data_IF_617806461118
#
_entry.id   IF_617806461118
#
_cell.length_a   1.000
_cell.length_b   1.000
_cell.length_c   1.000
_cell.angle_alpha   90.00
_cell.angle_beta   90.00
_cell.angle_gamma   90.00
#
_symmetry.space_group_name_H-M   'P 1'
#
loop_
_entity.id
_entity.type
_entity.pdbx_description
1 polymer ?
#
# COMPACT_ATOMS: atom_id res chain seq x y z
N UNK A 1 16.67 -66.32 31.65
CA UNK A 1 16.02 -65.80 30.42
C UNK A 1 15.40 -64.41 30.10
N UNK A 2 16.51 -63.63 29.75
CA UNK A 2 15.95 -61.99 29.93
C UNK A 2 16.47 -60.94 29.13
N UNK A 3 18.10 -61.39 28.79
CA UNK A 3 19.16 -60.62 27.79
C UNK A 3 18.62 -60.45 26.82
N UNK A 4 18.01 -61.40 25.99
CA UNK A 4 17.80 -61.39 24.60
C UNK A 4 16.64 -60.32 24.12
N UNK A 5 15.67 -60.18 25.00
CA UNK A 5 14.76 -59.26 24.47
C UNK A 5 14.94 -57.81 24.51
N UNK A 6 16.01 -57.58 25.83
CA UNK A 6 16.30 -55.88 25.52
C UNK A 6 17.10 -55.77 24.22
N UNK A 7 17.94 -56.93 23.88
CA UNK A 7 18.81 -56.00 22.71
C UNK A 7 17.99 -55.51 21.27
N UNK A 8 16.84 -56.81 21.26
CA UNK A 8 16.02 -56.54 20.06
C UNK A 8 15.15 -55.15 19.72
N UNK A 9 14.64 -55.03 21.21
CA UNK A 9 13.79 -53.79 21.75
C UNK A 9 14.83 -52.40 21.66
N UNK A 10 15.30 -52.29 22.06
CA UNK A 10 16.80 -51.49 21.52
C UNK A 10 16.82 -50.97 20.47
N UNK A 11 17.01 -51.89 19.63
CA UNK A 11 17.22 -52.32 18.15
C UNK A 11 16.44 -51.42 17.45
N UNK A 12 15.06 -52.13 17.76
CA UNK A 12 13.63 -51.26 17.14
C UNK A 12 13.49 -49.87 17.36
N UNK A 13 13.83 -49.69 18.57
CA UNK A 13 13.62 -48.13 19.04
C UNK A 13 14.71 -47.30 18.48
N UNK A 14 16.31 -47.87 18.24
CA UNK A 14 16.87 -47.11 17.44
C UNK A 14 16.50 -46.96 16.25
N UNK A 15 16.18 -48.08 15.37
CA UNK A 15 15.62 -48.05 14.01
C UNK A 15 14.51 -46.76 14.14
N UNK A 16 13.40 -46.76 14.96
CA UNK A 16 12.40 -46.08 14.84
C UNK A 16 12.55 -44.52 14.63
N UNK A 17 13.78 -44.30 16.12
CA UNK A 17 14.39 -42.81 16.15
C UNK A 17 14.83 -42.42 14.83
N UNK A 18 15.81 -43.39 14.03
CA UNK A 18 16.68 -42.87 13.35
C UNK A 18 15.47 -42.64 11.73
N UNK A 19 14.75 -43.28 11.89
CA UNK A 19 13.05 -43.02 10.44
C UNK A 19 12.82 -41.60 10.87
N UNK A 20 12.29 -41.33 12.09
CA UNK A 20 11.55 -39.98 12.20
C UNK A 20 12.62 -38.97 12.54
N UNK A 21 13.82 -39.18 12.19
CA UNK A 21 15.36 -37.91 12.23
C UNK A 21 14.82 -37.94 10.40
N UNK A 22 15.48 -38.68 9.71
CA UNK A 22 14.96 -38.78 8.02
C UNK A 22 14.04 -37.82 7.47
N UNK A 23 12.33 -38.45 8.07
CA UNK A 23 11.17 -37.96 7.50
C UNK A 23 11.78 -36.41 8.02
N UNK A 24 11.95 -35.73 8.81
CA UNK A 24 12.21 -34.07 9.39
C UNK A 24 13.27 -33.81 8.69
N UNK A 25 14.26 -34.29 8.27
CA UNK A 25 15.42 -33.67 7.37
C UNK A 25 14.85 -33.51 5.72
N UNK A 26 13.86 -34.53 5.27
CA UNK A 26 13.57 -34.50 4.23
C UNK A 26 12.39 -33.33 3.57
N UNK A 27 11.66 -33.26 4.50
CA UNK A 27 10.51 -31.91 4.28
C UNK A 27 11.51 -30.26 4.29
N UNK A 28 12.77 -30.14 5.48
CA UNK A 28 13.09 -29.47 5.39
C UNK A 28 13.89 -28.88 4.24
N UNK A 29 14.70 -29.98 3.55
CA UNK A 29 14.83 -29.69 2.11
C UNK A 29 14.01 -29.37 1.06
N UNK A 30 12.83 -30.55 1.34
CA UNK A 30 11.83 -30.16 0.14
C UNK A 30 11.72 -28.64 -0.04
N UNK A 31 10.95 -27.95 1.37
CA UNK A 31 10.51 -26.60 1.23
C UNK A 31 11.65 -25.38 1.08
N UNK A 32 12.88 -25.85 0.88
CA UNK A 32 13.93 -25.01 0.43
C UNK A 32 14.34 -24.83 -0.59
N UNK A 33 13.64 -26.11 -1.70
CA UNK A 33 14.48 -26.32 -2.84
C UNK A 33 13.08 -25.63 -3.36
N UNK A 34 11.79 -25.70 -2.85
CA UNK A 34 10.81 -25.54 -3.80
C UNK A 34 10.66 -23.58 -3.76
N UNK A 35 11.38 -23.30 -2.54
CA UNK A 35 11.57 -21.50 -2.93
C UNK A 35 12.79 -21.26 -3.78
N UNK A 36 13.65 -21.81 -3.29
CA UNK A 36 14.54 -21.51 -4.43
C UNK A 36 13.74 -21.61 -6.35
N UNK A 37 13.22 -22.68 -6.18
CA UNK A 37 12.80 -22.68 -7.53
C UNK A 37 11.57 -21.83 -8.09
N UNK A 38 10.44 -21.18 -6.71
CA UNK A 38 9.93 -20.13 -7.22
C UNK A 38 10.27 -18.72 -7.36
N UNK A 39 11.57 -18.73 -6.68
CA UNK A 39 12.73 -17.33 -6.94
C UNK A 39 13.41 -17.10 -8.36
N UNK A 40 13.61 -18.66 -8.66
CA UNK A 40 14.09 -18.63 -9.33
C UNK A 40 13.37 -18.52 -11.18
N UNK A 41 11.95 -18.64 -10.92
CA UNK A 41 11.07 -18.72 -11.63
C UNK A 41 10.27 -17.03 -12.01
N UNK A 42 10.15 -16.35 -10.55
CA UNK A 42 10.06 -14.98 -10.60
C UNK A 42 11.23 -14.15 -11.15
N UNK A 43 12.63 -14.17 -10.84
CA UNK A 43 13.44 -13.85 -11.43
C UNK A 43 13.71 -13.99 -12.60
N UNK A 44 12.98 -15.03 -13.44
CA UNK A 44 13.21 -14.86 -14.68
C UNK A 44 11.90 -14.28 -15.41
N UNK A 45 10.74 -14.12 -15.04
CA UNK A 45 9.76 -13.62 -15.27
C UNK A 45 10.06 -11.44 -15.05
N UNK A 46 10.59 -11.41 -14.14
CA UNK A 46 11.32 -10.34 -13.98
C UNK A 46 11.97 -9.79 -14.67
N UNK A 47 13.25 -10.07 -15.81
CA UNK A 47 13.98 -10.43 -16.74
C UNK A 47 13.05 -9.89 -17.84
N UNK A 48 11.94 -9.84 -18.01
CA UNK A 48 11.35 -9.24 -19.53
C UNK A 48 11.29 -7.81 -19.44
N UNK A 49 11.34 -7.27 -17.82
CA UNK A 49 10.95 -5.56 -17.30
C UNK A 49 12.27 -4.98 -17.84
N UNK A 50 12.53 -3.81 -17.62
CA UNK A 50 13.19 -2.84 -18.05
C UNK A 50 14.36 -2.95 -16.18
N UNK A 51 15.64 -1.96 -16.53
CA UNK A 51 16.37 -1.78 -15.51
C UNK A 51 15.36 -1.28 -14.33
N UNK A 52 14.66 0.02 -14.40
CA UNK A 52 14.12 0.47 -13.07
C UNK A 52 13.18 -0.47 -12.64
N UNK A 53 12.27 -0.91 -13.33
CA UNK A 53 11.51 -1.89 -13.02
C UNK A 53 11.83 -3.36 -11.89
N UNK A 54 12.62 -3.58 -12.51
CA UNK A 54 13.63 -5.13 -12.31
C UNK A 54 14.32 -4.83 -11.01
N UNK A 55 14.92 -3.55 -10.99
CA UNK A 55 15.48 -2.88 -9.63
C UNK A 55 13.97 -2.84 -8.62
N UNK A 56 13.52 -2.08 -8.58
CA UNK A 56 12.12 -2.12 -7.91
C UNK A 56 11.65 -3.72 -7.53
N UNK A 57 11.21 -4.65 -8.40
CA UNK A 57 11.08 -6.14 -8.05
C UNK A 57 11.97 -6.49 -7.34
N UNK A 58 12.99 -6.39 -7.64
CA UNK A 58 14.38 -7.18 -6.67
C UNK A 58 14.31 -6.75 -5.00
N UNK A 59 14.14 -5.27 -4.77
CA UNK A 59 14.21 -4.38 -3.74
C UNK A 59 12.58 -4.78 -2.84
N UNK A 60 11.69 -5.16 -3.63
CA UNK A 60 10.51 -5.64 -2.44
C UNK A 60 10.71 -7.38 -2.31
N UNK A 61 11.65 -8.19 -3.35
CA UNK A 61 11.87 -9.54 -3.09
C UNK A 61 13.13 -9.60 -1.74
N UNK A 62 14.28 -8.58 -1.73
CA UNK A 62 15.16 -8.17 -0.26
C UNK A 62 14.34 -8.12 0.61
N UNK A 63 13.08 -7.10 0.41
CA UNK A 63 12.52 -6.96 1.65
C UNK A 63 11.58 -8.28 2.34
N UNK A 64 10.87 -9.31 1.34
CA UNK A 64 10.39 -10.41 1.91
C UNK A 64 11.10 -11.04 2.32
N UNK A 65 12.52 -11.12 1.77
CA UNK A 65 13.97 -11.87 2.51
C UNK A 65 13.50 -11.37 3.64
N UNK A 66 13.67 -10.25 4.58
CA UNK A 66 14.36 -9.61 5.82
C UNK A 66 12.98 -10.21 6.63
N UNK A 67 11.77 -10.20 5.40
CA UNK A 67 10.79 -10.64 6.80
C UNK A 67 10.29 -11.93 7.07
N UNK A 68 10.86 -12.79 6.37
CA UNK A 68 10.63 -13.92 6.45
C UNK A 68 11.78 -14.49 7.48
N UNK A 69 13.14 -14.00 7.37
CA UNK A 69 14.30 -14.10 8.02
C UNK A 69 14.20 -13.40 9.98
N UNK A 70 13.05 -12.17 9.82
CA UNK A 70 12.06 -11.88 11.30
C UNK A 70 11.83 -12.76 11.56
N UNK A 71 10.76 -13.68 10.72
CA UNK A 71 9.82 -14.27 11.34
C UNK A 71 10.42 -16.12 11.27
N UNK A 72 11.10 -16.05 11.22
CA UNK A 72 12.08 -17.40 11.16
C UNK A 72 12.92 -17.34 12.51
N UNK A 73 13.37 -16.44 12.93
CA UNK A 73 13.73 -15.97 14.48
C UNK A 73 12.80 -15.64 15.42
N UNK A 74 11.77 -15.67 15.04
CA UNK A 74 10.28 -15.30 16.19
C UNK A 74 10.37 -13.78 16.43
N UNK A 75 11.20 -12.61 15.86
CA UNK A 75 11.19 -11.50 16.23
C UNK A 75 10.09 -10.55 15.84
N UNK A 76 8.93 -11.04 15.22
CA UNK A 76 7.83 -10.49 14.58
C UNK A 76 6.35 -11.49 14.83
N UNK A 77 5.64 -11.01 15.00
CA UNK A 77 4.41 -11.70 15.32
C UNK A 77 3.79 -12.37 14.16
N UNK A 78 2.95 -13.51 14.41
CA UNK A 78 2.17 -13.97 12.81
C UNK A 78 1.17 -13.04 11.85
N UNK A 79 0.82 -12.07 12.47
CA UNK A 79 -0.51 -10.96 12.06
C UNK A 79 0.90 -10.21 11.43
N UNK A 80 2.03 -9.35 11.72
CA UNK A 80 2.62 -8.67 11.46
C UNK A 80 3.29 -9.01 9.92
N UNK A 81 3.76 -10.46 10.29
CA UNK A 81 4.28 -11.08 9.15
C UNK A 81 3.50 -10.99 8.02
N UNK A 82 2.13 -11.96 8.44
CA UNK A 82 1.01 -12.07 7.09
C UNK A 82 0.73 -10.55 6.32
N UNK A 83 0.33 -9.48 7.19
CA UNK A 83 0.79 -7.79 7.08
C UNK A 83 1.31 -7.47 5.88
N UNK A 84 2.86 -7.50 6.55
CA UNK A 84 4.17 -6.87 5.15
C UNK A 84 3.76 -7.31 4.17
N UNK A 85 3.93 -9.24 4.21
CA UNK A 85 4.27 -10.31 3.21
C UNK A 85 2.95 -9.91 2.27
N UNK A 86 1.57 -9.69 2.35
CA UNK A 86 0.75 -9.09 1.89
C UNK A 86 0.63 -8.01 1.02
N UNK A 87 1.27 -6.74 1.53
CA UNK A 87 1.72 -5.44 0.88
C UNK A 87 2.73 -5.82 0.50
N UNK A 88 3.62 -6.19 0.67
CA UNK A 88 4.91 -6.34 -0.47
C UNK A 88 4.56 -6.70 -2.09
N UNK A 89 3.09 -8.27 -1.62
CA UNK A 89 2.66 -8.72 -2.78
C UNK A 89 2.13 -7.80 -3.41
N UNK A 90 1.03 -6.79 -3.14
CA UNK A 90 0.18 -5.85 -3.55
C UNK A 90 0.71 -4.27 -4.66
N UNK A 91 2.21 -4.53 -3.50
CA UNK A 91 3.11 -3.50 -4.19
C UNK A 91 3.61 -4.45 -5.89
N UNK A 92 3.97 -5.56 -5.56
CA UNK A 92 4.57 -6.53 -7.23
C UNK A 92 3.40 -6.07 -7.79
N UNK A 93 2.42 -7.10 -7.50
CA UNK A 93 1.09 -6.59 -8.25
C UNK A 93 0.86 -5.61 -9.24
N UNK A 94 0.95 -4.32 -8.23
CA UNK A 94 0.78 -2.81 -9.17
C UNK A 94 1.75 -2.74 -9.78
N UNK A 95 3.09 -2.95 -9.26
CA UNK A 95 4.53 -2.56 -10.31
C UNK A 95 4.36 -3.22 -11.65
N UNK A 96 4.06 -4.83 -11.68
CA UNK A 96 3.74 -5.39 -12.76
C UNK A 96 2.66 -5.04 -13.80
N UNK A 97 1.61 -4.47 -13.18
CA UNK A 97 0.53 -3.89 -13.93
C UNK A 97 1.04 -2.46 -14.55
N UNK A 98 1.58 -1.94 -13.76
CA UNK A 98 1.82 -0.51 -14.60
C UNK A 98 2.96 -0.53 -15.94
N UNK A 99 3.95 -1.67 -15.43
CA UNK A 99 5.05 -1.85 -16.22
C UNK A 99 4.19 -2.28 -17.63
N UNK A 100 3.62 -3.42 -17.80
CA UNK A 100 2.82 -3.76 -18.60
C UNK A 100 1.81 -2.75 -18.99
N UNK A 101 1.17 -2.20 -18.79
CA UNK A 101 0.39 -1.18 -19.03
C UNK A 101 0.76 0.63 -20.13
N UNK A 102 1.79 0.54 -19.13
CA UNK A 102 2.68 1.80 -19.80
C UNK A 102 3.78 1.49 -20.70
N UNK A 103 3.91 -0.01 -20.93
CA UNK A 103 5.11 -0.04 -21.64
C UNK A 103 6.50 0.49 -21.86
N UNK A 104 6.45 1.27 -20.72
CA UNK A 104 7.68 1.94 -20.11
C UNK A 104 8.25 1.19 -19.13
N UNK A 105 9.90 1.95 -18.73
CA UNK A 105 10.17 1.48 -17.96
C UNK A 105 10.47 2.14 -17.15
N UNK A 106 9.06 2.64 -16.15
CA UNK A 106 8.97 3.86 -15.43
C UNK A 106 8.49 3.29 -14.15
N UNK A 107 8.59 3.75 -12.87
CA UNK A 107 7.27 3.16 -11.69
C UNK A 107 7.79 4.40 -10.89
N UNK A 108 6.52 5.34 -10.77
CA UNK A 108 6.19 6.08 -9.46
C UNK A 108 6.44 5.63 -8.36
N UNK A 109 7.00 6.12 -7.25
CA UNK A 109 7.25 5.72 -5.92
C UNK A 109 5.36 5.38 -5.15
N UNK A 110 5.51 4.30 -5.04
CA UNK A 110 4.47 3.26 -4.71
C UNK A 110 4.33 3.21 -3.38
N UNK A 111 3.06 3.30 -3.07
CA UNK A 111 2.20 3.37 -1.50
C UNK A 111 1.55 2.25 -1.27
N UNK A 112 1.39 1.26 -0.45
CA UNK A 112 0.38 0.49 -0.02
C UNK A 112 -0.34 0.26 1.08
N UNK A 113 -1.22 0.87 1.70
CA UNK A 113 -1.96 0.95 3.18
C UNK A 113 -3.46 0.11 2.96
N UNK A 114 -3.77 -0.38 4.36
CA UNK A 114 -5.04 -0.93 4.60
C UNK A 114 -5.81 0.81 4.87
N UNK A 115 -6.78 0.17 4.90
CA UNK A 115 -8.20 1.02 5.62
C UNK A 115 -7.86 2.03 6.34
N UNK A 116 -7.42 0.91 7.52
CA UNK A 116 -6.59 1.03 8.89
C UNK A 116 -5.62 1.81 8.93
N UNK A 117 -5.07 1.85 7.99
CA UNK A 117 -3.43 2.79 8.24
C UNK A 117 -3.63 4.35 7.15
N UNK A 118 -4.74 4.69 6.81
CA UNK A 118 -5.41 5.80 5.96
C UNK A 118 -4.61 7.11 6.97
N UNK A 119 -4.38 7.04 8.35
CA UNK A 119 -3.88 8.50 8.67
C UNK A 119 -2.38 8.25 8.66
N UNK A 120 -1.62 7.37 8.07
CA UNK A 120 -0.52 7.19 7.73
C UNK A 120 -0.23 8.01 6.97
N UNK A 121 -0.91 8.28 5.51
CA UNK A 121 -0.91 9.18 4.52
C UNK A 121 -1.50 10.42 4.20
N UNK A 122 -2.18 10.74 4.89
CA UNK A 122 -3.72 11.98 4.75
C UNK A 122 -3.94 12.23 6.68
N UNK A 123 -3.89 13.29 6.75
CA UNK A 123 -4.59 13.99 8.36
C UNK A 123 -5.80 13.88 8.85
N UNK A 124 -6.54 14.13 7.02
CA UNK A 124 -7.49 13.74 7.42
C UNK A 124 -8.16 12.53 6.31
N UNK A 125 -8.38 11.42 6.63
CA UNK A 125 -8.26 10.01 5.41
C UNK A 125 -10.10 10.40 5.04
N UNK A 126 -9.87 10.18 3.63
CA UNK A 126 -10.83 10.33 2.30
C UNK A 126 -11.84 8.94 2.99
N UNK A 127 -13.01 8.82 2.92
CA UNK A 127 -13.79 7.35 2.61
C UNK A 127 -13.53 6.70 1.42
N UNK A 128 -12.96 5.13 2.25
CA UNK A 128 -12.54 4.60 0.66
C UNK A 128 -13.54 4.31 -0.66
N UNK A 129 -14.74 4.53 -0.30
CA UNK A 129 -15.54 4.65 -1.41
C UNK A 129 -15.84 6.33 -2.01
N UNK A 130 -14.88 6.42 -1.65
CA UNK A 130 -14.82 8.20 -2.71
C UNK A 130 -13.70 7.89 -3.36
N UNK A 131 -12.80 6.66 -3.51
CA UNK A 131 -11.60 7.09 -4.16
C UNK A 131 -11.88 6.96 -5.82
N UNK A 132 -11.30 7.43 -6.71
CA UNK A 132 -11.37 7.35 -7.92
C UNK A 132 -10.09 6.75 -8.72
N UNK A 133 -9.87 5.82 -9.21
CA UNK A 133 -8.25 5.44 -10.24
C UNK A 133 -8.14 6.82 -10.70
N UNK A 134 -7.27 7.30 -10.48
CA UNK A 134 -6.20 8.16 -11.35
C UNK A 134 -6.08 9.74 -10.50
N UNK A 135 -7.17 9.74 -9.47
CA UNK A 135 -7.71 10.90 -9.22
C UNK A 135 -6.13 11.13 -7.93
N UNK A 136 -6.16 12.49 -7.96
CA UNK A 136 -5.05 13.12 -7.32
C UNK A 136 -5.89 13.22 -5.48
N UNK A 137 -5.53 13.25 -4.60
CA UNK A 137 -5.50 13.54 -3.09
C UNK A 137 -4.21 14.14 -2.94
N UNK A 138 -4.64 15.43 -1.85
CA UNK A 138 -3.93 16.23 -1.32
C UNK A 138 -2.97 16.74 -1.76
N UNK A 139 -3.02 16.80 -3.56
CA UNK A 139 -1.39 17.23 -4.23
C UNK A 139 -0.39 16.38 -3.98
N UNK A 140 -0.82 15.40 -3.42
CA UNK A 140 0.56 14.46 -3.17
C UNK A 140 0.52 13.01 -3.66
N UNK A 141 -0.14 12.11 -3.62
CA UNK A 141 -0.74 11.01 -4.02
C UNK A 141 -2.26 10.93 -4.98
N UNK A 142 -1.73 10.04 -6.08
CA UNK A 142 -2.31 9.37 -7.09
C UNK A 142 -2.94 7.96 -6.91
N UNK A 143 -4.27 8.03 -6.59
CA UNK A 143 -4.71 6.84 -6.24
C UNK A 143 -4.85 6.07 -7.60
N UNK A 144 -4.50 4.73 -7.34
CA UNK A 144 -3.84 3.84 -8.30
C UNK A 144 -5.11 2.35 -8.02
N UNK A 145 -5.60 1.95 -7.34
CA UNK A 145 -6.81 1.23 -7.36
C UNK A 145 -6.62 0.55 -5.91
N UNK A 146 -7.36 -0.86 -6.06
CA UNK A 146 -7.04 -1.84 -4.74
C UNK A 146 -7.14 -2.95 -5.09
N UNK A 147 -5.72 -3.84 -4.48
CA UNK A 147 -5.32 -4.56 -4.46
C UNK A 147 -5.55 -5.69 -3.22
N UNK A 148 -6.67 -7.18 -3.68
CA UNK A 148 -6.84 -7.70 -2.35
C UNK A 148 -5.46 -8.56 -2.82
N UNK A 149 -5.09 -8.59 -1.77
CA UNK A 149 -4.09 -9.99 -1.18
C UNK A 149 -4.36 -10.72 0.24
N UNK A 150 -4.92 -11.77 -0.05
CA UNK A 150 -5.08 -12.93 1.51
C UNK A 150 -6.70 -12.33 1.33
N UNK A 151 -6.93 -12.06 2.96
CA UNK A 151 -7.53 -11.33 3.50
C UNK A 151 -7.92 -10.15 3.59
N UNK A 152 -6.61 -9.11 3.09
CA UNK A 152 -6.85 -7.29 3.45
C UNK A 152 -7.06 -6.95 1.96
N UNK A 153 -6.79 -6.17 2.05
CA UNK A 153 -7.62 -4.72 0.82
C UNK A 153 -6.11 -4.05 1.06
N UNK A 154 -5.23 -3.59 0.04
CA UNK A 154 -4.59 -2.67 -0.23
C UNK A 154 -4.79 -1.43 -1.21
N UNK A 155 -4.76 -0.26 -0.20
CA UNK A 155 -5.16 0.68 -1.27
C UNK A 155 -3.79 1.53 -1.56
N UNK A 156 -3.46 0.80 -3.40
CA UNK A 156 -2.33 1.55 -4.07
C UNK A 156 -2.16 3.01 -4.46
N UNK A 157 -1.54 3.74 -3.79
CA UNK A 157 -1.01 5.34 -4.44
C UNK A 157 0.56 5.27 -5.24
N UNK A 158 0.18 6.21 -6.08
CA UNK A 158 1.60 6.60 -6.61
C UNK A 158 1.91 8.16 -5.80
N UNK A 159 2.56 8.51 -5.05
CA UNK A 159 3.35 9.61 -4.85
C UNK A 159 4.31 10.08 -6.16
N UNK A 160 3.51 11.42 -6.14
CA UNK A 160 3.71 12.36 -7.15
C UNK A 160 4.85 13.14 -7.26
N UNK A 161 5.72 13.27 -8.09
CA UNK A 161 7.38 14.25 -8.25
C UNK A 161 7.07 15.30 -7.14
N UNK A 162 7.95 16.30 -6.91
CA UNK A 162 7.95 17.27 -5.82
C UNK A 162 7.10 18.44 -6.98
N UNK A 163 7.83 18.46 -7.74
CA UNK A 163 7.48 19.44 -9.10
C UNK A 163 6.06 19.27 -9.43
N UNK A 164 5.49 18.45 -10.06
CA UNK A 164 3.87 17.69 -10.18
C UNK A 164 3.20 18.27 -8.97
N UNK A 165 3.72 18.41 -8.21
CA UNK A 165 2.72 18.48 -6.10
C UNK A 165 2.78 20.35 -6.65
N UNK A 166 4.16 21.19 -6.80
CA UNK A 166 4.05 22.30 -7.01
C UNK A 166 3.68 22.71 -8.00
N UNK A 167 2.83 21.92 -9.25
CA UNK A 167 1.85 22.99 -9.96
C UNK A 167 0.92 22.54 -9.80
N UNK A 168 0.20 21.36 -9.24
CA UNK A 168 -1.20 21.28 -9.03
C UNK A 168 -1.76 22.18 -7.61
N UNK A 169 -0.84 22.21 -6.58
CA UNK A 169 -0.80 23.36 -5.65
C UNK A 169 -1.51 24.80 -6.40
N UNK A 170 -0.13 25.10 -7.28
CA UNK A 170 -0.41 26.59 -7.81
C UNK A 170 -1.40 26.94 -8.89
N UNK A 171 -2.23 25.72 -9.25
CA UNK A 171 -3.01 25.44 -10.19
C UNK A 171 -4.15 25.82 -9.50
N UNK A 172 -4.23 25.16 -8.28
CA UNK A 172 -5.72 25.48 -7.66
C UNK A 172 -6.07 26.88 -6.57
N UNK A 173 -4.48 27.40 -6.42
CA UNK A 173 -4.67 28.51 -5.66
C UNK A 173 -5.01 29.77 -7.16
N UNK A 174 -5.03 29.73 -8.20
CA UNK A 174 -5.29 30.54 -9.49
C UNK A 174 -6.26 30.61 -9.62
N UNK A 175 -7.43 29.23 -9.41
CA UNK A 175 -8.67 29.08 -9.50
C UNK A 175 -9.28 29.72 -8.13
N UNK A 176 -8.63 29.56 -7.25
CA UNK A 176 -9.08 30.33 -5.81
C UNK A 176 -9.76 31.69 -6.32
N UNK A 177 -8.54 31.82 -6.74
CA UNK A 177 -8.40 33.80 -6.87
C UNK A 177 -9.36 34.25 -7.87
N UNK A 178 -9.75 33.28 -8.67
CA UNK A 178 -10.37 33.26 -10.00
C UNK A 178 -12.10 33.59 -9.59
N UNK A 179 -12.46 32.91 -8.25
CA UNK A 179 -14.15 33.17 -8.15
C UNK A 179 -14.49 34.76 -8.08
N UNK A 180 -15.44 35.36 -8.66
CA UNK A 180 -15.58 36.69 -9.00
C UNK A 180 -16.20 36.87 -7.83
N UNK A 181 -15.85 37.62 -7.05
CA UNK A 181 -16.70 38.59 -5.74
C UNK A 181 -17.64 39.23 -7.20
N UNK A 182 -19.18 39.03 -6.80
CA UNK A 182 -19.82 39.70 -7.47
C UNK A 182 -20.98 39.18 -8.01
N UNK A 183 -21.77 38.98 -7.37
CA UNK A 183 -23.79 38.97 -7.76
C UNK A 183 -24.33 39.69 -6.39
N UNK A 184 -23.79 40.62 -6.05
CA UNK A 184 -25.21 41.74 -5.94
C UNK A 184 -26.09 40.95 -6.31
N UNK A 185 -27.26 40.91 -5.26
CA UNK A 185 -29.04 40.52 -6.24
C UNK A 185 -29.02 42.19 -6.54
N UNK A 186 -28.95 42.58 -7.91
CA UNK A 186 -29.62 43.94 -8.33
C UNK A 186 -31.16 43.88 -7.87
N UNK A 187 -32.18 44.52 -7.64
CA UNK A 187 -33.02 45.16 -8.18
C UNK A 187 -34.69 44.98 -7.63
N UNK A 188 -34.94 44.67 -6.89
CA UNK A 188 -36.48 44.58 -7.07
C UNK A 188 -36.76 46.57 -7.07
N UNK A 189 -38.02 46.77 -7.36
CA UNK A 189 -38.64 48.03 -7.79
C UNK A 189 -39.01 48.62 -6.50
N UNK A 190 -38.69 49.64 -6.46
CA UNK A 190 -39.34 50.83 -5.62
C UNK A 190 -40.83 51.41 -5.86
N UNK A 191 -41.03 51.25 -4.54
CA UNK A 191 -42.56 51.82 -4.45
C UNK A 191 -41.93 52.85 -3.41
N UNK A 192 -42.53 54.10 -3.44
CA UNK A 192 -42.38 54.97 -2.56
C UNK A 192 -43.33 55.28 -1.58
N UNK A 193 -42.51 56.33 -0.53
CA UNK A 193 -43.29 56.33 0.81
C UNK A 193 -42.25 57.46 1.76
N UNK A 194 -42.81 58.36 1.40
CA UNK A 194 -42.35 59.88 2.10
C UNK A 194 -41.36 59.72 3.45
N UNK A 195 -40.66 60.90 3.02
CA UNK A 195 -39.67 61.20 3.71
C UNK A 195 -40.49 62.07 5.21
N UNK A 196 -39.85 62.13 6.43
CA UNK A 196 -40.64 62.63 7.48
C UNK A 196 -39.34 62.82 8.33
N UNK A 197 -38.99 64.37 8.10
CA UNK A 197 -38.07 64.74 8.90
C UNK A 197 -38.18 64.76 10.38
N UNK A 198 -37.29 64.70 11.22
CA UNK A 198 -37.05 64.61 12.89
C UNK A 198 -36.71 65.97 12.81
N UNK A 199 -37.23 66.92 13.75
CA UNK A 199 -37.19 68.07 14.25
C UNK A 199 -36.44 68.43 15.21
N UNK A 200 -35.00 68.84 15.20
CA UNK A 200 -34.91 69.69 16.41
C UNK A 200 -34.97 69.78 17.35
N UNK A 201 -34.78 69.57 18.57
CA UNK A 201 -35.24 70.02 19.55
C UNK A 201 -34.02 70.58 20.31
N UNK A 202 -33.93 72.19 20.45
CA UNK A 202 -32.58 72.79 21.03
C UNK A 202 -32.92 72.95 22.64
N UNK A 203 -32.15 72.48 23.89
CA UNK A 203 -31.92 72.83 25.40
C UNK A 203 -32.35 74.68 25.69
N UNK A 204 -32.47 74.59 26.33
CA UNK A 204 -31.62 75.25 27.07
C UNK A 204 -30.76 74.68 27.85
#
# INVERSE_FOLDING_TARGET
MSSFGRSVWLRVVLALSCCVVCVCVAEAQGSRASRTRERAAQAAEDAEFGPVVRAYLGYLRAQQEVVDDRASRREIDPRYYRHNSNRIRALRQMALRIARETENDFLPELEAVTEDEFDLLFDEPPAPSSFRVGETLNFTFRFLGVVPTGRERFFLFARLDPYEQAELRKAAESQTSKKPEGQTPAGGPATGGQSVRPRRVNEP
#
